data_IF_198719434567
#
_entry.id   IF_198719434567
#
_cell.length_a   1.000
_cell.length_b   1.000
_cell.length_c   1.000
_cell.angle_alpha   90.00
_cell.angle_beta   90.00
_cell.angle_gamma   90.00
#
_symmetry.space_group_name_H-M   'P 1'
#
loop_
_entity.id
_entity.type
_entity.pdbx_description
1 polymer ?
#
# COMPACT_ATOMS: atom_id res chain seq x y z
N UNK A 1 -9.57 7.86 -6.38
CA UNK A 1 -9.82 6.47 -5.94
C UNK A 1 -11.24 6.44 -4.87
N UNK A 2 -11.33 7.34 -3.90
CA UNK A 2 -12.40 7.59 -3.00
C UNK A 2 -14.37 7.58 -3.68
N UNK A 3 -13.95 8.47 -4.85
CA UNK A 3 -15.37 8.63 -5.60
C UNK A 3 -14.99 7.27 -6.31
N UNK A 4 -14.12 6.87 -6.51
CA UNK A 4 -14.59 5.62 -7.70
C UNK A 4 -14.37 4.34 -6.57
N UNK A 5 -14.96 4.48 -5.24
CA UNK A 5 -15.93 2.95 -4.48
C UNK A 5 -14.91 2.78 -3.72
N UNK A 6 -13.30 3.10 -3.67
CA UNK A 6 -12.25 2.67 -2.49
C UNK A 6 -12.71 2.77 -1.74
N UNK A 7 -12.37 2.65 -1.00
CA UNK A 7 -12.45 2.56 1.19
C UNK A 7 -10.77 2.87 0.98
N UNK A 8 -10.74 3.87 1.74
CA UNK A 8 -9.03 4.01 1.59
C UNK A 8 -8.77 4.82 3.36
N UNK A 9 -7.80 3.84 3.75
CA UNK A 9 -6.82 4.22 5.23
C UNK A 9 -5.91 4.84 4.83
N UNK A 10 -5.69 6.26 5.23
CA UNK A 10 -4.57 6.83 5.58
C UNK A 10 -3.69 6.56 6.53
N UNK A 11 -2.46 6.44 6.18
CA UNK A 11 -0.85 6.21 6.66
C UNK A 11 -0.32 7.25 6.54
N UNK A 12 0.63 8.18 7.61
CA UNK A 12 1.33 9.44 7.57
C UNK A 12 1.27 9.87 9.26
N UNK A 13 2.83 9.00 9.62
CA UNK A 13 3.33 9.68 11.23
C UNK A 13 3.17 11.40 10.72
N UNK A 14 2.51 12.00 10.31
CA UNK A 14 2.56 13.56 10.51
C UNK A 14 1.56 14.34 10.73
N UNK A 15 0.67 14.10 10.40
CA UNK A 15 -0.97 13.86 10.51
C UNK A 15 -2.02 12.71 10.99
N UNK A 16 -2.86 13.82 11.80
CA UNK A 16 -3.82 12.81 12.59
C UNK A 16 -5.07 12.27 11.44
N UNK A 17 -5.31 13.52 10.58
CA UNK A 17 -6.01 12.44 9.73
C UNK A 17 -6.42 13.62 8.09
N UNK A 18 -6.78 12.72 6.91
CA UNK A 18 -7.16 13.31 5.79
C UNK A 18 -8.53 12.90 5.39
N UNK A 19 -8.94 13.98 4.41
CA UNK A 19 -10.17 14.00 4.01
C UNK A 19 -11.39 13.31 5.23
N UNK A 20 -11.07 13.76 6.06
CA UNK A 20 -12.43 13.50 7.29
C UNK A 20 -12.08 11.87 8.03
N UNK A 21 -11.02 11.22 7.31
CA UNK A 21 -10.63 9.85 7.86
C UNK A 21 -9.25 10.27 8.73
N UNK A 22 -9.61 8.92 9.75
CA UNK A 22 -8.30 8.84 10.70
C UNK A 22 -6.77 8.48 9.81
N UNK A 23 -5.47 8.71 10.18
CA UNK A 23 -4.23 8.45 9.96
C UNK A 23 -3.62 7.90 10.61
N UNK A 24 -3.00 6.59 10.34
CA UNK A 24 -1.97 6.02 11.34
C UNK A 24 -0.41 6.16 10.57
N UNK A 25 0.07 6.45 11.86
CA UNK A 25 1.44 6.17 11.69
C UNK A 25 2.16 5.28 11.05
N UNK A 26 1.67 3.92 10.64
CA UNK A 26 2.15 2.56 10.12
C UNK A 26 1.46 1.65 9.90
N UNK A 27 1.35 1.03 9.22
CA UNK A 27 0.36 -0.40 8.97
C UNK A 27 -0.07 -0.72 10.31
N UNK A 28 1.25 -1.40 10.87
CA UNK A 28 1.27 -1.98 12.49
C UNK A 28 0.28 -1.16 13.52
N UNK A 29 -0.13 0.16 13.35
CA UNK A 29 -0.59 0.83 14.15
C UNK A 29 -2.56 0.60 13.54
N UNK A 30 -2.90 0.19 12.52
CA UNK A 30 -3.92 -0.16 12.01
C UNK A 30 -4.81 -1.35 12.68
N UNK A 31 -6.07 -1.00 13.81
CA UNK A 31 -6.72 -1.59 14.36
C UNK A 31 -7.09 -3.61 13.07
N UNK A 32 -6.77 -4.61 13.80
CA UNK A 32 -7.00 -5.85 13.29
C UNK A 32 -7.72 -5.97 12.34
N UNK A 33 -9.11 -6.13 12.92
CA UNK A 33 -10.19 -5.96 12.21
C UNK A 33 -10.35 -5.45 10.92
N UNK A 34 -9.46 -3.71 10.94
CA UNK A 34 -9.39 -3.24 9.72
C UNK A 34 -8.21 -4.02 8.81
N UNK A 35 -7.16 -4.24 9.08
CA UNK A 35 -5.84 -4.90 8.98
C UNK A 35 -6.27 -6.28 7.39
N UNK A 36 -6.86 -6.96 8.19
CA UNK A 36 -7.85 -8.31 7.50
C UNK A 36 -8.34 -7.98 6.50
N UNK A 37 -9.11 -7.17 6.06
CA UNK A 37 -9.76 -6.32 4.78
C UNK A 37 -8.42 -5.75 4.25
N UNK A 38 -7.21 -5.32 4.67
CA UNK A 38 -6.59 -4.44 3.23
C UNK A 38 -6.01 -5.67 1.73
N UNK A 39 -6.33 -4.69 0.91
CA UNK A 39 -6.42 -5.81 -0.30
C UNK A 39 -4.86 -5.16 -1.42
N UNK A 40 -4.73 -3.94 -0.97
CA UNK A 40 -3.63 -3.09 -1.53
C UNK A 40 -3.22 -2.00 -0.83
N UNK A 41 -1.89 -2.11 -0.92
CA UNK A 41 -0.71 -0.74 0.03
C UNK A 41 -0.02 -0.32 -1.23
N UNK A 42 -1.00 1.11 -1.39
CA UNK A 42 -0.67 2.59 -2.11
C UNK A 42 0.44 3.49 -1.38
N UNK A 43 1.74 3.27 -2.22
CA UNK A 43 3.00 4.35 -1.49
C UNK A 43 3.39 5.52 -1.85
N UNK A 44 2.77 6.38 -1.25
CA UNK A 44 3.23 7.62 -1.68
C UNK A 44 5.23 7.89 -1.31
N UNK A 45 5.87 7.20 0.15
CA UNK A 45 6.66 7.29 0.07
C UNK A 45 7.77 7.17 -0.86
N UNK A 46 9.33 7.95 -0.40
CA UNK A 46 10.40 7.88 -1.24
C UNK A 46 11.18 6.26 -0.94
N UNK A 47 11.46 6.20 -2.24
CA UNK A 47 11.85 4.89 -2.12
C UNK A 47 13.31 4.23 -0.92
N UNK A 48 14.01 4.96 -0.57
CA UNK A 48 14.73 5.03 1.03
C UNK A 48 13.86 4.30 1.95
N UNK A 49 12.28 4.28 1.97
CA UNK A 49 11.67 4.04 3.00
C UNK A 49 10.62 2.71 2.54
N UNK A 50 11.22 1.90 1.10
CA UNK A 50 9.95 1.44 0.82
C UNK A 50 10.74 -0.52 1.01
N UNK A 51 11.67 -0.45 1.86
CA UNK A 51 11.83 -1.63 2.29
C UNK A 51 11.21 -2.01 3.58
N UNK A 52 11.13 -0.49 4.98
CA UNK A 52 10.89 -1.20 5.63
C UNK A 52 8.70 -1.06 5.46
N UNK A 53 8.26 -0.57 4.35
CA UNK A 53 6.92 -0.53 4.25
C UNK A 53 6.52 -1.95 3.89
N UNK A 54 7.67 -2.63 2.93
CA UNK A 54 7.69 -3.89 2.13
C UNK A 54 7.54 -5.30 3.88
N UNK A 55 8.38 -4.99 4.21
CA UNK A 55 8.55 -5.79 5.69
C UNK A 55 7.13 -5.96 6.73
N UNK A 56 6.38 -5.14 6.25
CA UNK A 56 5.35 -4.85 7.04
C UNK A 56 4.20 -5.20 6.55
N UNK A 57 4.20 -4.83 4.97
CA UNK A 57 3.13 -5.41 4.57
C UNK A 57 3.07 -7.03 4.60
N UNK A 58 4.31 -7.64 4.06
CA UNK A 58 4.53 -8.91 4.06
C UNK A 58 4.48 -9.58 5.65
N UNK A 59 4.44 -9.06 6.97
CA UNK A 59 3.98 -9.47 7.76
C UNK A 59 2.49 -9.93 8.10
N UNK A 60 2.40 -8.64 7.68
CA UNK A 60 0.60 -8.25 7.92
C UNK A 60 -0.09 -9.29 6.81
N UNK A 61 0.65 -9.74 5.38
CA UNK A 61 -0.32 -10.45 4.96
C UNK A 61 0.01 -11.98 4.67
N UNK A 62 0.80 -12.28 5.50
CA UNK A 62 1.52 -13.72 6.29
C UNK A 62 0.66 -14.20 7.48
N UNK A 63 0.22 -13.04 8.10
CA UNK A 63 -0.69 -13.03 9.04
C UNK A 63 -2.53 -13.27 8.74
N UNK A 64 -3.11 -12.92 7.56
CA UNK A 64 -4.13 -12.36 7.19
C UNK A 64 -4.37 -12.59 5.67
N UNK A 65 -3.54 -13.03 4.73
CA UNK A 65 -3.28 -13.10 3.33
C UNK A 65 -4.26 -12.27 2.27
N UNK A 66 -4.34 -11.33 2.62
CA UNK A 66 -5.90 -10.90 1.54
C UNK A 66 -5.28 -9.35 0.74
N UNK A 67 -3.80 -9.22 1.25
CA UNK A 67 -3.26 -7.97 0.75
C UNK A 67 -2.31 -8.85 -0.83
N UNK A 68 -3.31 -8.37 -1.91
CA UNK A 68 -3.10 -9.32 -3.16
C UNK A 68 -1.68 -8.28 -3.99
N UNK A 69 -1.72 -6.80 -3.59
CA UNK A 69 -1.11 -5.80 -4.27
C UNK A 69 -0.31 -4.29 -3.79
N UNK A 70 1.10 -4.42 -4.19
CA UNK A 70 1.67 -3.79 -3.67
C UNK A 70 1.89 -2.46 -4.61
N UNK A 71 1.55 -1.11 -4.74
CA UNK A 71 1.60 -0.03 -5.74
C UNK A 71 2.71 1.32 -5.65
N UNK A 72 3.49 1.69 -5.72
CA UNK A 72 4.72 2.35 -5.96
C UNK A 72 4.14 3.37 -6.54
N UNK A 73 3.84 4.57 -6.07
CA UNK A 73 3.32 6.00 -7.23
C UNK A 73 4.85 6.30 -7.73
N UNK A 74 4.28 7.22 -8.62
CA UNK A 74 5.28 7.50 -10.13
C UNK A 74 6.69 8.01 -9.05
N UNK A 75 7.77 7.94 -9.82
CA UNK A 75 8.74 8.35 -8.74
C UNK A 75 9.81 6.92 -7.79
N UNK A 76 9.10 6.40 -7.70
CA UNK A 76 9.12 5.63 -6.46
C UNK A 76 9.39 4.01 -7.22
N UNK A 77 11.14 3.28 -6.90
CA UNK A 77 10.78 2.18 -7.24
C UNK A 77 12.12 1.71 -6.60
N UNK A 78 11.97 0.06 -6.60
CA UNK A 78 13.03 -1.02 -5.81
C UNK A 78 13.23 -1.65 -6.64
N UNK A 79 14.41 -1.88 -6.37
CA UNK A 79 15.45 -2.82 -7.21
C UNK A 79 14.84 -4.08 -7.01
N UNK A 80 14.41 -4.72 -6.01
CA UNK A 80 14.63 -6.20 -5.51
C UNK A 80 12.65 -6.96 -5.97
N UNK A 81 12.18 -6.48 -6.40
CA UNK A 81 10.37 -6.46 -6.51
C UNK A 81 9.97 -7.33 -7.37
N UNK A 82 11.42 -8.23 -7.91
CA UNK A 82 11.05 -9.80 -8.36
C UNK A 82 11.10 -10.70 -7.73
N UNK A 83 12.07 -10.37 -6.92
CA UNK A 83 11.96 -11.45 -5.75
C UNK A 83 11.13 -11.59 -4.68
N UNK A 84 10.76 -10.71 -4.28
CA UNK A 84 10.38 -10.14 -3.32
C UNK A 84 8.97 -10.74 -3.66
N UNK A 85 8.05 -10.44 -5.01
CA UNK A 85 6.81 -10.77 -5.79
C UNK A 85 6.99 -12.35 -5.49
N UNK A 86 7.88 -12.77 -5.94
CA UNK A 86 8.14 -14.35 -6.25
C UNK A 86 7.82 -15.08 -5.11
N UNK A 87 8.85 -14.40 -3.85
CA UNK A 87 8.94 -15.30 -2.42
C UNK A 87 7.45 -14.86 -1.72
N UNK A 88 6.92 -13.94 -1.67
CA UNK A 88 5.30 -13.64 -0.89
C UNK A 88 4.39 -13.87 -1.94
N UNK A 89 4.25 -14.00 -3.29
CA UNK A 89 3.11 -14.29 -3.77
C UNK A 89 2.37 -12.72 -3.76
N UNK A 90 3.23 -12.02 -4.39
CA UNK A 90 2.41 -10.54 -4.58
C UNK A 90 2.85 -9.30 -5.54
N UNK A 91 1.53 -9.09 -6.13
CA UNK A 91 1.73 -7.86 -7.19
C UNK A 91 2.90 -7.07 -6.85
N UNK A 92 3.95 -6.38 -7.44
CA UNK A 92 4.28 -5.33 -7.35
C UNK A 92 4.18 -4.27 -8.04
N UNK A 93 3.68 -3.22 -8.21
CA UNK A 93 4.01 -2.32 -9.24
C UNK A 93 4.84 -0.60 -9.17
N UNK A 94 5.75 -0.46 -10.09
CA UNK A 94 6.67 0.77 -9.53
C UNK A 94 6.29 1.67 -10.38
N UNK A 95 6.65 2.70 -10.02
CA UNK A 95 6.49 4.07 -11.01
C UNK A 95 5.45 4.37 -12.14
N UNK A 96 4.07 4.06 -11.26
CA UNK A 96 2.74 4.17 -11.87
C UNK A 96 1.63 4.98 -11.32
N UNK A 97 0.95 5.52 -11.78
CA UNK A 97 -0.26 6.47 -10.77
C UNK A 97 -1.62 5.79 -11.19
N UNK A 98 -1.67 5.45 -9.66
CA UNK A 98 -2.87 4.66 -9.90
C UNK A 98 -3.83 5.09 -10.31
N UNK A 99 -4.16 6.12 -10.08
CA UNK A 99 -5.31 7.35 -10.98
C UNK A 99 -5.50 7.26 -12.31
N UNK A 100 -4.04 7.23 -12.88
CA UNK A 100 -3.95 7.58 -14.23
C UNK A 100 -4.13 6.07 -14.72
N UNK A 101 -3.69 5.27 -14.37
CA UNK A 101 -3.91 3.72 -14.92
C UNK A 101 -5.19 3.10 -14.80
N UNK A 102 -6.08 3.33 -13.24
CA UNK A 102 -6.96 3.26 -13.34
C UNK A 102 -8.27 3.84 -14.39
N UNK A 103 -8.28 4.96 -14.81
CA UNK A 103 -8.61 5.81 -15.45
C UNK A 103 -8.65 5.30 -16.99
N UNK A 104 -7.39 4.48 -17.45
CA UNK A 104 -7.60 4.14 -18.55
C UNK A 104 -8.03 2.66 -19.15
N UNK A 105 -8.64 2.46 -17.90
CA UNK A 105 -10.11 1.20 -17.75
C UNK A 105 -11.53 1.24 -17.61
N UNK A 106 -11.40 2.47 -17.76
CA UNK A 106 -12.84 2.52 -17.40
C UNK A 106 -13.83 3.32 -18.77
#
# INVERSE_FOLDING_TARGET
MKNAGYNIIPINPTIDSVMGVKSYNSLKNIPEEVLKNIELVNVFRRSEFVEEILDEVIEINKKFGKIHTIWMQLGIFYDQVDRISEENKLNIITNKCIKIEHGRLN
#
